data_IF_265332128482
#
_entry.id   IF_265332128482
#
_cell.length_a   1.000
_cell.length_b   1.000
_cell.length_c   1.000
_cell.angle_alpha   90.00
_cell.angle_beta   90.00
_cell.angle_gamma   90.00
#
_symmetry.space_group_name_H-M   'P 1'
#
loop_
_entity.id
_entity.type
_entity.pdbx_description
1 polymer ?
#
# COMPACT_ATOMS: atom_id res chain seq x y z
N UNK A 1 -7.81 -5.23 15.36
CA UNK A 1 -6.52 -4.87 15.57
C UNK A 1 -6.87 -3.30 15.19
N UNK A 2 -6.43 -2.35 16.44
CA UNK A 2 -6.25 -1.01 16.26
C UNK A 2 -4.90 -0.35 15.27
N UNK A 3 -5.04 -0.08 14.39
CA UNK A 3 -4.13 0.45 12.98
C UNK A 3 -3.76 1.84 13.47
N UNK A 4 -3.20 1.94 14.83
CA UNK A 4 -2.47 2.92 15.05
C UNK A 4 -1.08 3.04 14.47
N UNK A 5 -0.70 4.12 13.62
CA UNK A 5 0.38 4.22 12.90
C UNK A 5 1.34 2.66 12.35
N UNK A 6 0.61 2.31 11.15
CA UNK A 6 1.59 1.46 10.87
C UNK A 6 2.17 2.04 9.31
N UNK A 7 3.45 1.65 8.94
CA UNK A 7 4.37 1.74 8.17
C UNK A 7 3.62 1.04 6.81
N UNK A 8 3.98 1.87 5.70
CA UNK A 8 3.49 1.82 4.36
C UNK A 8 3.88 0.00 3.89
N UNK A 9 5.22 0.01 4.27
CA UNK A 9 5.23 -1.75 4.43
C UNK A 9 4.03 -2.49 4.97
N UNK A 10 3.89 -2.45 6.20
CA UNK A 10 3.20 -3.23 7.00
C UNK A 10 1.43 -3.01 6.50
N UNK A 11 1.07 -2.04 5.84
CA UNK A 11 0.13 -2.29 5.05
C UNK A 11 -0.04 -3.01 4.09
N UNK A 12 0.86 -2.97 2.99
CA UNK A 12 1.07 -3.65 1.94
C UNK A 12 1.17 -5.21 2.08
N UNK A 13 1.53 -5.46 2.99
CA UNK A 13 1.64 -7.26 3.49
C UNK A 13 0.67 -7.59 4.13
N UNK A 14 -0.48 -6.72 4.67
CA UNK A 14 -1.63 -7.12 5.03
C UNK A 14 -2.20 -7.40 3.73
N UNK A 15 -2.45 -6.14 2.73
CA UNK A 15 -3.37 -6.12 1.28
C UNK A 15 -2.95 -7.71 1.16
N UNK A 16 -1.84 -7.81 0.75
CA UNK A 16 -1.20 -9.16 -0.20
C UNK A 16 -1.74 -10.40 0.69
N UNK A 17 -1.33 -10.71 1.83
CA UNK A 17 -2.10 -11.71 2.65
C UNK A 17 -3.23 -11.81 2.49
N UNK A 18 -4.07 -10.91 2.30
CA UNK A 18 -5.35 -11.06 2.37
C UNK A 18 -6.07 -11.11 0.67
N UNK A 19 -5.57 -10.74 -0.34
CA UNK A 19 -6.34 -10.82 -1.77
C UNK A 19 -6.17 -11.88 -2.62
N UNK A 20 -5.12 -12.83 -1.61
CA UNK A 20 -4.52 -14.19 -2.34
C UNK A 20 -3.57 -13.94 -3.06
N UNK A 21 -2.76 -12.84 -3.24
CA UNK A 21 -1.98 -12.67 -4.39
C UNK A 21 -0.21 -13.33 -3.41
N UNK A 22 0.24 -13.80 -4.48
CA UNK A 22 1.78 -15.23 -3.71
C UNK A 22 2.82 -13.66 -3.44
N UNK A 23 2.83 -13.14 -3.34
CA UNK A 23 4.06 -12.27 -3.26
C UNK A 23 4.18 -10.79 -4.00
N UNK A 24 4.80 -9.43 -2.94
CA UNK A 24 5.12 -8.43 -3.47
C UNK A 24 5.71 -8.17 -5.23
N UNK A 25 6.66 -8.78 -5.85
CA UNK A 25 6.74 -8.92 -6.75
C UNK A 25 5.44 -9.11 -7.76
N UNK A 26 4.40 -9.80 -7.78
CA UNK A 26 3.44 -9.89 -8.44
C UNK A 26 2.25 -8.41 -8.42
N UNK A 27 2.25 -7.89 -7.21
CA UNK A 27 1.63 -6.51 -6.98
C UNK A 27 2.35 -5.43 -7.95
N UNK A 28 3.46 -5.26 -7.57
CA UNK A 28 4.72 -4.42 -8.58
C UNK A 28 4.02 -4.54 -10.15
N UNK A 29 4.28 -5.82 -10.44
CA UNK A 29 4.01 -6.35 -12.11
C UNK A 29 2.60 -5.79 -12.26
N UNK A 30 1.43 -6.17 -11.34
CA UNK A 30 0.29 -5.67 -11.37
C UNK A 30 -0.05 -3.99 -11.29
N UNK A 31 0.65 -3.32 -10.88
CA UNK A 31 0.83 -2.16 -10.66
C UNK A 31 1.60 -1.41 -11.55
N UNK A 32 2.55 -1.86 -12.74
CA UNK A 32 3.02 -1.34 -13.51
C UNK A 32 4.62 -0.65 -13.42
N UNK A 33 4.74 -1.46 -11.82
CA UNK A 33 5.88 -0.42 -11.69
C UNK A 33 7.18 -1.41 -11.49
N UNK A 34 8.27 -1.03 -11.69
CA UNK A 34 9.41 -2.55 -12.08
C UNK A 34 9.92 -2.93 -10.38
N UNK A 35 10.05 -4.46 -9.94
CA UNK A 35 10.37 -4.63 -8.75
C UNK A 35 10.77 -4.06 -7.85
N UNK A 36 12.09 -3.85 -8.20
CA UNK A 36 13.33 -3.28 -7.62
C UNK A 36 12.82 -1.20 -7.20
N UNK A 37 12.24 -0.71 -7.48
CA UNK A 37 11.68 0.42 -7.51
C UNK A 37 10.39 0.62 -6.82
N UNK A 38 9.95 -0.58 -6.37
CA UNK A 38 8.57 -0.67 -5.83
C UNK A 38 9.14 -1.17 -4.13
N UNK A 39 10.28 -1.98 -4.23
CA UNK A 39 11.04 -2.47 -2.81
C UNK A 39 11.68 -1.38 -2.09
N UNK A 40 12.63 -0.91 -2.73
CA UNK A 40 13.26 0.55 -2.70
C UNK A 40 11.68 1.74 -2.26
N UNK A 41 11.33 1.99 -2.49
CA UNK A 41 9.96 2.85 -2.33
C UNK A 41 9.49 2.57 -1.37
N UNK A 42 8.73 1.60 -0.87
CA UNK A 42 8.39 0.86 0.65
C UNK A 42 9.53 0.83 1.47
N UNK A 43 10.66 0.33 1.15
CA UNK A 43 11.55 0.65 2.93
C UNK A 43 12.32 1.98 2.92
N UNK A 44 12.06 3.21 2.09
CA UNK A 44 12.43 4.00 2.25
C UNK A 44 10.73 5.39 2.12
N UNK A 45 9.46 4.46 2.75
CA UNK A 45 8.96 5.34 2.53
C UNK A 45 8.37 6.34 1.73
N UNK A 46 8.68 5.78 0.85
CA UNK A 46 8.57 7.46 -0.33
C UNK A 46 7.74 6.66 -1.66
N UNK A 47 7.12 5.69 -1.01
CA UNK A 47 5.83 5.45 -2.18
C UNK A 47 4.99 6.37 -2.21
N UNK A 48 4.93 6.70 -3.85
CA UNK A 48 3.63 7.86 -3.95
C UNK A 48 1.99 7.14 -3.68
N UNK A 49 1.52 8.22 -3.47
CA UNK A 49 0.20 7.90 -3.33
C UNK A 49 -0.51 7.91 -4.31
N UNK A 50 -1.00 7.96 -5.51
CA UNK A 50 -1.33 7.12 -6.99
C UNK A 50 -0.46 5.84 -7.20
N UNK A 51 0.38 5.61 -6.46
CA UNK A 51 0.77 4.05 -6.73
C UNK A 51 -0.10 3.49 -5.57
N UNK A 52 -0.24 3.61 -4.87
CA UNK A 52 -0.60 3.01 -3.12
C UNK A 52 -2.10 3.10 -4.07
N UNK A 53 -2.61 4.31 -4.12
CA UNK A 53 -4.15 3.91 -4.39
C UNK A 53 -4.61 3.25 -5.93
N UNK A 54 -3.87 2.77 -6.98
CA UNK A 54 -3.63 2.10 -7.91
C UNK A 54 -3.58 0.56 -7.52
N UNK A 55 -2.61 0.37 -6.21
CA UNK A 55 -2.48 -1.01 -5.85
C UNK A 55 -3.98 -1.45 -5.13
N UNK A 56 -4.36 -0.75 -4.16
CA UNK A 56 -5.59 -0.28 -3.53
C UNK A 56 -6.47 -0.96 -4.13
N UNK A 57 -6.85 -0.28 -5.50
CA UNK A 57 -7.76 -0.77 -6.27
C UNK A 57 -7.74 -2.18 -7.12
N UNK A 58 -6.45 -2.83 -7.02
CA UNK A 58 -6.29 -3.91 -8.05
C UNK A 58 -6.21 -4.99 -7.25
N UNK A 59 -6.29 -4.96 -5.61
CA UNK A 59 -6.30 -5.75 -4.66
C UNK A 59 -7.70 -5.68 -3.76
N UNK A 60 -8.77 -5.08 -4.64
CA UNK A 60 -10.00 -4.35 -4.33
C UNK A 60 -10.16 -3.73 -2.98
N UNK A 61 -9.88 -3.20 -2.52
CA UNK A 61 -9.86 -2.44 -1.82
C UNK A 61 -10.25 -1.07 -1.98
N UNK A 62 -11.20 -0.41 -1.18
CA UNK A 62 -11.20 0.65 -1.03
C UNK A 62 -10.78 1.71 -0.36
N UNK A 63 -10.16 3.15 -0.17
CA UNK A 63 -9.33 3.90 0.41
C UNK A 63 -10.06 5.24 0.65
N UNK A 64 -10.42 5.11 1.82
CA UNK A 64 -11.03 6.56 2.35
C UNK A 64 -10.24 7.40 3.14
N UNK A 65 -10.38 8.79 2.78
CA UNK A 65 -9.22 9.64 3.32
C UNK A 65 -10.55 10.60 4.31
N UNK A 66 -10.40 10.38 5.43
CA UNK A 66 -10.91 11.10 6.41
C UNK A 66 -10.60 11.90 7.14
N UNK A 67 -10.52 13.38 7.27
CA UNK A 67 -10.00 14.41 8.09
C UNK A 67 -10.20 14.67 9.42
N UNK A 68 -9.13 14.69 10.27
CA UNK A 68 -9.34 14.64 11.47
C UNK A 68 -9.59 16.13 11.43
N UNK A 69 -10.38 16.57 12.44
CA UNK A 69 -10.55 17.92 13.30
C UNK A 69 -9.02 18.01 14.40
N UNK A 70 -8.35 18.85 13.90
CA UNK A 70 -7.56 19.17 15.06
C UNK A 70 -8.10 20.15 15.86
N UNK A 71 -8.08 20.18 16.98
CA UNK A 71 -8.67 21.02 17.90
C UNK A 71 -7.32 22.22 18.09
N UNK A 72 -7.65 23.29 17.44
CA UNK A 72 -6.50 24.38 17.11
C UNK A 72 -6.06 24.80 18.91
#
# INVERSE_FOLDING_TARGET
MKINQKKVDQIVDVMIADSGIKHRKALSEMAGIKPSTFHAAIKNESLRLVDFLRMAELLGYDVTITKREVDQ
#
